data_IF_813747507422
#
_entry.id   IF_813747507422
#
_cell.length_a   1.000
_cell.length_b   1.000
_cell.length_c   1.000
_cell.angle_alpha   90.00
_cell.angle_beta   90.00
_cell.angle_gamma   90.00
#
_symmetry.space_group_name_H-M   'P 1'
#
loop_
_entity.id
_entity.type
_entity.pdbx_description
1 polymer ?
#
# COMPACT_ATOMS: atom_id res chain seq x y z
N UNK A 1 -0.43 -4.03 -12.91
CA UNK A 1 -0.86 -2.28 -13.00
C UNK A 1 -0.75 -1.71 -14.16
N UNK A 2 -0.89 -0.70 -14.62
CA UNK A 2 -0.61 0.48 -15.67
C UNK A 2 -0.48 1.90 -15.40
N UNK A 3 0.47 2.87 -15.25
CA UNK A 3 0.82 3.55 -15.19
C UNK A 3 1.48 4.33 -16.14
N UNK A 4 0.99 6.04 -16.61
CA UNK A 4 1.34 6.85 -17.47
C UNK A 4 3.01 6.51 -17.45
N UNK A 5 4.08 6.85 -18.22
CA UNK A 5 5.35 6.87 -18.22
C UNK A 5 5.60 8.06 -17.29
N UNK A 6 5.10 8.90 -18.16
CA UNK A 6 5.73 10.34 -17.59
C UNK A 6 4.93 10.55 -15.75
N UNK A 7 4.06 10.10 -15.47
CA UNK A 7 3.71 10.22 -14.12
C UNK A 7 5.04 9.19 -13.11
N UNK A 8 4.88 8.08 -14.06
CA UNK A 8 5.90 7.03 -13.11
C UNK A 8 7.61 7.57 -12.91
N UNK A 9 8.15 8.30 -14.51
CA UNK A 9 9.12 9.15 -13.78
C UNK A 9 9.24 10.36 -12.76
N UNK A 10 7.82 11.10 -12.84
CA UNK A 10 7.68 12.27 -12.16
C UNK A 10 7.26 12.26 -10.82
N UNK A 11 7.40 11.18 -10.26
CA UNK A 11 7.21 10.50 -8.81
C UNK A 11 8.39 9.66 -8.21
N UNK A 12 9.39 9.37 -9.09
CA UNK A 12 10.81 8.97 -9.06
C UNK A 12 10.09 7.45 -9.08
N UNK A 13 9.32 6.74 -9.80
CA UNK A 13 9.11 5.72 -9.83
C UNK A 13 9.46 4.53 -8.01
N UNK A 14 9.20 3.00 -8.64
CA UNK A 14 9.44 1.97 -7.43
C UNK A 14 10.93 2.56 -6.55
N UNK A 15 10.87 2.90 -5.18
CA UNK A 15 11.92 3.24 -4.67
C UNK A 15 13.19 1.68 -4.72
N UNK A 16 14.80 2.11 -4.97
CA UNK A 16 15.63 1.28 -4.86
C UNK A 16 15.94 0.38 -3.17
N UNK A 17 15.52 1.53 -2.33
CA UNK A 17 15.52 1.30 -0.76
C UNK A 17 14.70 0.31 -0.21
N UNK A 18 13.43 -0.21 -0.59
CA UNK A 18 12.73 -1.41 -0.31
C UNK A 18 12.77 -2.24 -1.26
N UNK A 19 13.42 -3.40 -1.30
CA UNK A 19 13.97 -4.59 -1.35
C UNK A 19 13.35 -5.53 -1.75
N UNK A 20 12.35 -5.84 -0.93
CA UNK A 20 11.80 -7.19 -0.56
C UNK A 20 10.09 -6.99 -0.77
N UNK A 21 9.45 -6.11 0.08
CA UNK A 21 8.31 -5.71 0.31
C UNK A 21 8.05 -4.26 0.05
N UNK A 22 6.75 -4.00 0.43
CA UNK A 22 6.12 -2.49 0.22
C UNK A 22 6.69 -1.66 -0.89
N UNK A 23 7.04 -2.07 -1.55
CA UNK A 23 7.46 -1.02 -3.13
C UNK A 23 6.04 -0.72 -3.76
N UNK A 24 5.55 -1.28 -3.83
CA UNK A 24 3.92 -0.75 -4.26
C UNK A 24 3.37 0.39 -3.32
N UNK A 25 2.99 -0.02 -1.84
CA UNK A 25 2.96 0.84 -0.55
C UNK A 25 3.63 2.12 -0.99
N UNK A 26 4.38 2.31 -1.09
CA UNK A 26 5.33 3.15 -1.41
C UNK A 26 4.94 4.20 -2.61
N UNK A 27 5.64 3.30 -3.50
CA UNK A 27 4.91 4.14 -5.17
C UNK A 27 3.31 4.41 -5.12
N UNK A 28 2.59 3.58 -4.26
CA UNK A 28 1.07 4.18 -4.05
C UNK A 28 0.87 5.28 -3.38
N UNK A 29 1.88 5.67 -2.18
CA UNK A 29 1.41 6.86 -1.22
C UNK A 29 2.49 7.89 -2.34
N UNK A 30 3.50 7.89 -3.01
CA UNK A 30 3.96 9.08 -3.93
C UNK A 30 2.70 9.54 -4.74
N UNK A 31 2.04 8.33 -5.35
CA UNK A 31 1.11 8.82 -6.14
C UNK A 31 0.27 9.32 -5.62
N UNK A 32 -0.55 9.54 -4.52
CA UNK A 32 -1.34 10.36 -4.05
C UNK A 32 -0.76 11.28 -3.22
N UNK A 33 0.31 11.48 -2.94
CA UNK A 33 1.12 13.25 -2.51
C UNK A 33 0.89 13.48 -3.80
N UNK A 34 0.34 13.17 -5.28
CA UNK A 34 0.56 14.10 -6.55
C UNK A 34 -1.13 14.07 -6.53
N UNK A 35 -1.82 13.84 -5.49
CA UNK A 35 -3.33 13.81 -6.02
C UNK A 35 -3.78 12.78 -7.06
N UNK A 36 -2.68 11.79 -7.61
CA UNK A 36 -3.41 11.21 -8.25
C UNK A 36 -4.17 10.22 -7.98
N UNK A 37 -5.42 9.28 -8.07
CA UNK A 37 -6.42 8.44 -8.00
C UNK A 37 -5.85 7.07 -8.32
N UNK A 38 -6.03 5.78 -8.14
CA UNK A 38 -5.55 4.35 -8.18
C UNK A 38 -7.34 4.32 -8.46
N UNK A 39 -7.47 3.75 -10.03
CA UNK A 39 -8.47 2.46 -10.45
C UNK A 39 -8.54 1.47 -10.35
N UNK A 40 -9.40 0.75 -10.34
CA UNK A 40 -9.06 -0.48 -10.50
C UNK A 40 -10.15 -1.47 -11.74
N UNK A 41 -9.89 -2.26 -12.05
CA UNK A 41 -11.06 -2.45 -13.21
C UNK A 41 -11.35 -4.26 -13.41
N UNK A 42 -12.72 -4.42 -13.51
CA UNK A 42 -12.80 -6.02 -13.03
C UNK A 42 -12.86 -6.60 -14.73
N UNK A 43 -12.20 -5.92 -15.65
CA UNK A 43 -12.53 -6.78 -16.52
C UNK A 43 -10.90 -7.32 -17.33
N UNK A 44 -9.87 -7.36 -16.29
CA UNK A 44 -8.29 -7.68 -16.78
C UNK A 44 -8.17 -8.98 -15.22
N UNK A 45 -7.83 -9.91 -15.38
CA UNK A 45 -7.58 -10.64 -14.53
C UNK A 45 -6.06 -11.22 -14.62
N UNK A 46 -5.25 -10.82 -13.71
CA UNK A 46 -3.85 -11.49 -13.85
C UNK A 46 -3.98 -12.48 -11.93
N UNK A 47 -3.02 -13.89 -12.59
CA UNK A 47 -2.74 -14.87 -11.79
C UNK A 47 -0.85 -14.08 -11.25
N UNK A 48 -1.07 -14.09 -10.19
CA UNK A 48 0.43 -14.34 -9.29
C UNK A 48 0.18 -15.62 -8.28
N UNK A 49 1.51 -16.07 -8.06
CA UNK A 49 1.60 -17.07 -7.66
C UNK A 49 2.58 -16.89 -6.41
N UNK A 50 2.63 -15.83 -5.67
CA UNK A 50 3.82 -15.52 -4.78
C UNK A 50 3.66 -16.03 -4.12
N UNK A 51 4.73 -15.37 -3.11
CA UNK A 51 4.88 -16.49 -1.41
C UNK A 51 4.28 -15.78 -0.60
N UNK A 52 3.76 -16.18 0.29
CA UNK A 52 3.35 -15.76 1.24
C UNK A 52 4.17 -15.15 2.43
N UNK A 53 4.69 -14.42 3.01
CA UNK A 53 6.13 -14.03 3.82
C UNK A 53 4.60 -13.12 5.04
N UNK A 54 5.19 -13.45 6.27
CA UNK A 54 4.53 -13.02 7.47
C UNK A 54 4.46 -11.48 7.45
N UNK A 55 3.14 -11.32 7.43
CA UNK A 55 2.87 -10.18 7.79
C UNK A 55 3.78 -9.38 8.96
N UNK A 56 3.78 -9.93 9.69
CA UNK A 56 4.15 -9.53 11.25
C UNK A 56 5.79 -9.20 11.61
N UNK A 57 6.52 -9.91 10.84
CA UNK A 57 7.71 -9.79 11.33
C UNK A 57 8.55 -8.02 10.42
N UNK A 58 9.03 -8.12 11.41
CA UNK A 58 9.85 -6.84 11.52
C UNK A 58 10.98 -6.87 10.54
N UNK A 59 11.08 -5.91 9.01
CA UNK A 59 11.76 -5.97 7.98
C UNK A 59 12.59 -4.85 8.23
N UNK A 60 13.76 -4.37 7.39
CA UNK A 60 14.18 -3.37 7.15
C UNK A 60 13.45 -2.15 6.40
N UNK A 61 12.33 -3.06 5.22
CA UNK A 61 12.11 -2.32 4.08
C UNK A 61 10.47 -1.97 5.55
N UNK A 62 9.65 -2.57 6.71
CA UNK A 62 8.80 -2.06 6.95
C UNK A 62 9.19 -0.87 7.86
N UNK A 63 10.15 -0.64 8.68
CA UNK A 63 10.68 0.22 9.03
C UNK A 63 10.74 1.74 8.88
N UNK A 64 11.74 1.21 7.37
CA UNK A 64 11.66 2.56 6.20
C UNK A 64 10.56 2.88 5.76
N UNK A 65 9.58 2.07 5.32
CA UNK A 65 8.18 2.71 4.80
C UNK A 65 7.42 3.55 6.17
N UNK A 66 7.59 2.54 6.92
CA UNK A 66 7.25 3.57 8.02
C UNK A 66 7.42 4.78 8.97
N UNK A 67 8.95 4.90 8.73
CA UNK A 67 9.70 6.40 8.78
C UNK A 67 9.20 7.38 7.86
N UNK A 68 9.30 6.92 6.29
CA UNK A 68 8.64 7.69 5.50
C UNK A 68 6.91 7.83 5.23
N UNK A 69 6.49 7.10 5.75
CA UNK A 69 4.93 7.30 5.55
C UNK A 69 3.84 7.01 6.43
N UNK A 70 4.42 6.94 7.44
CA UNK A 70 3.61 6.41 8.78
C UNK A 70 2.65 7.26 9.56
N UNK A 71 2.55 8.72 9.33
CA UNK A 71 1.80 9.48 9.44
C UNK A 71 0.28 8.97 8.26
N UNK A 72 0.62 8.96 7.12
CA UNK A 72 -0.21 8.89 5.91
C UNK A 72 -1.03 7.58 6.05
N UNK A 73 0.29 6.54 7.20
CA UNK A 73 -0.95 4.62 6.96
C UNK A 73 -1.71 4.88 8.11
N UNK A 74 -1.53 5.56 8.93
CA UNK A 74 -2.17 5.50 10.37
C UNK A 74 -3.45 6.69 9.39
N UNK A 75 -4.00 7.41 8.78
CA UNK A 75 -4.97 7.95 8.23
C UNK A 75 -5.27 7.60 6.83
N UNK A 76 -5.41 6.34 6.52
CA UNK A 76 -5.92 5.88 5.05
C UNK A 76 -7.61 6.35 5.43
N UNK A 77 -7.80 7.03 4.05
CA UNK A 77 -8.91 7.60 3.52
C UNK A 77 -10.18 6.50 3.14
N UNK A 78 -9.14 5.17 2.72
CA UNK A 78 -9.99 3.88 2.40
C UNK A 78 -9.93 3.10 2.92
N UNK A 79 -9.75 3.52 4.38
CA UNK A 79 -10.19 2.69 5.47
C UNK A 79 -11.24 2.72 5.65
N UNK A 80 -12.36 1.61 6.40
CA UNK A 80 -13.68 1.50 6.43
C UNK A 80 -14.08 2.08 7.49
N UNK A 81 -14.84 3.04 7.69
CA UNK A 81 -15.19 3.21 9.03
C UNK A 81 -15.76 2.96 10.07
N UNK A 82 -16.31 1.28 9.65
CA UNK A 82 -17.22 0.27 10.37
C UNK A 82 -16.05 -0.82 10.42
N UNK A 83 -14.84 -0.58 10.04
CA UNK A 83 -14.02 -1.21 10.80
C UNK A 83 -12.98 -1.12 11.63
N UNK A 84 -12.58 -2.40 13.21
CA UNK A 84 -11.83 -1.76 13.74
C UNK A 84 -10.31 -1.26 13.58
N UNK A 85 -10.01 -0.13 14.16
CA UNK A 85 -8.70 0.37 14.11
C UNK A 85 -7.60 -0.82 14.52
N UNK A 86 -6.28 -0.97 14.07
CA UNK A 86 -5.33 -1.73 14.50
C UNK A 86 -5.59 -3.16 14.37
N UNK A 87 -6.88 -3.58 13.75
CA UNK A 87 -7.16 -5.04 13.13
C UNK A 87 -6.39 -6.04 12.08
N UNK A 88 -5.97 -6.82 12.09
CA UNK A 88 -5.42 -7.42 10.73
C UNK A 88 -6.41 -8.59 10.17
N UNK A 89 -7.40 -8.77 10.94
CA UNK A 89 -8.69 -9.74 10.99
C UNK A 89 -9.57 -8.73 10.90
N UNK A 90 -10.82 -9.35 9.79
CA UNK A 90 -11.91 -8.43 9.22
C UNK A 90 -13.47 -8.79 10.33
N UNK A 91 -13.24 -7.81 11.08
CA UNK A 91 -14.47 -7.27 12.02
C UNK A 91 -15.10 -6.40 12.23
N UNK A 92 -16.52 -6.66 12.06
CA UNK A 92 -17.27 -5.48 11.98
C UNK A 92 -17.62 -5.01 13.37
N UNK A 93 -17.65 -3.58 13.49
CA UNK A 93 -17.91 -2.46 14.33
C UNK A 93 -18.80 -3.16 15.71
N UNK A 94 -19.22 -3.61 16.50
CA UNK A 94 -20.23 -3.90 17.63
C UNK A 94 -20.45 -5.57 17.55
N UNK A 95 -19.30 -6.33 17.26
CA UNK A 95 -19.64 -7.90 17.69
C UNK A 95 -18.45 -7.94 18.86
N UNK A 96 -18.76 -7.69 19.90
CA UNK A 96 -18.07 -7.81 21.52
C UNK A 96 -19.50 -9.21 21.50
#
# INVERSE_FOLDING_TARGET
MMVRREVFFDVGGFSRSLHDDFGDVDFGLKLRSRDLTRIWTPHVAVYDFGVVVDPVAPTADRELLQRRWGHQLQQDPYFSPNLQPDRHDWVEKGLR
#
